data_IF_593526521900
#
_entry.id   IF_593526521900
#
_cell.length_a   1.000
_cell.length_b   1.000
_cell.length_c   1.000
_cell.angle_alpha   90.00
_cell.angle_beta   90.00
_cell.angle_gamma   90.00
#
_symmetry.space_group_name_H-M   'P 1'
#
loop_
_entity.id
_entity.type
_entity.pdbx_description
1 polymer ?
#
# COMPACT_ATOMS: atom_id res chain seq x y z
N UNK A 1 17.18 -1.15 -24.23
CA UNK A 1 18.20 -0.35 -23.62
C UNK A 1 16.87 -0.39 -22.35
N UNK A 2 17.58 -0.15 -21.66
CA UNK A 2 17.36 -0.64 -19.76
C UNK A 2 16.96 0.73 -19.25
N UNK A 3 15.51 0.48 -18.62
CA UNK A 3 14.40 1.44 -18.73
C UNK A 3 15.15 1.91 -16.83
N UNK A 4 15.66 2.92 -16.45
CA UNK A 4 15.45 3.03 -15.04
C UNK A 4 14.52 2.79 -14.19
N UNK A 5 14.77 2.11 -12.84
CA UNK A 5 13.83 2.10 -11.91
C UNK A 5 14.06 3.63 -11.27
N UNK A 6 13.20 4.09 -11.28
CA UNK A 6 13.00 5.29 -10.15
C UNK A 6 12.85 4.85 -8.57
N UNK A 7 13.45 5.26 -7.55
CA UNK A 7 13.19 5.41 -6.61
C UNK A 7 12.90 6.17 -5.98
N UNK A 8 11.50 6.18 -5.22
CA UNK A 8 10.55 8.01 -4.88
C UNK A 8 10.93 6.67 -3.10
N UNK A 9 11.16 7.78 -2.07
CA UNK A 9 11.37 7.88 -0.54
C UNK A 9 9.61 7.94 -0.96
N UNK A 10 9.34 7.49 0.39
CA UNK A 10 7.74 7.55 1.12
C UNK A 10 7.97 8.29 2.45
N UNK A 11 8.23 7.45 3.33
CA UNK A 11 8.60 7.69 4.32
C UNK A 11 9.45 7.41 5.61
N UNK A 12 9.86 7.61 6.94
CA UNK A 12 10.19 6.80 7.95
C UNK A 12 9.73 5.79 8.11
N UNK A 13 10.10 4.54 8.58
CA UNK A 13 9.57 3.24 9.17
C UNK A 13 9.22 3.46 10.19
N UNK A 14 8.92 4.55 11.16
CA UNK A 14 8.74 4.94 12.61
C UNK A 14 7.63 5.74 12.43
N UNK A 15 7.28 6.30 10.73
CA UNK A 15 6.13 7.08 10.84
C UNK A 15 4.50 6.30 10.40
N UNK A 16 5.03 4.92 10.43
CA UNK A 16 3.79 3.97 10.59
C UNK A 16 4.29 2.48 11.31
N UNK A 17 3.19 2.54 12.54
CA UNK A 17 2.97 1.92 13.52
C UNK A 17 2.64 0.54 12.57
N UNK A 18 3.17 -0.77 13.69
CA UNK A 18 2.80 -2.28 12.99
C UNK A 18 0.93 -2.37 13.07
N UNK A 19 0.71 -3.06 12.29
CA UNK A 19 -0.32 -2.88 11.88
C UNK A 19 -1.65 -1.55 11.34
N UNK A 20 -0.70 -0.77 10.83
CA UNK A 20 -0.89 0.47 10.79
C UNK A 20 -0.88 0.86 9.33
N UNK A 21 -1.13 2.11 8.24
CA UNK A 21 -1.02 2.57 6.98
C UNK A 21 -0.81 3.87 7.18
N UNK A 22 -0.13 4.70 6.48
CA UNK A 22 -0.24 5.50 6.31
C UNK A 22 -0.64 6.20 4.66
N UNK A 23 -1.26 7.31 4.32
CA UNK A 23 -1.21 8.05 3.20
C UNK A 23 -0.05 8.49 2.55
N UNK A 24 0.42 8.55 1.27
CA UNK A 24 1.53 9.12 1.03
C UNK A 24 0.74 9.56 -0.35
N UNK A 25 1.38 10.98 -0.53
CA UNK A 25 1.03 11.29 -2.08
C UNK A 25 2.65 11.61 -2.52
N UNK A 26 2.56 11.09 -3.24
CA UNK A 26 4.10 11.85 -4.64
C UNK A 26 4.18 11.97 -5.77
N UNK A 27 3.88 13.32 -6.47
CA UNK A 27 3.41 13.48 -7.75
C UNK A 27 2.21 13.03 -7.93
N UNK A 28 2.15 12.04 -8.91
CA UNK A 28 0.72 12.46 -9.58
C UNK A 28 0.36 10.68 -8.53
N UNK A 29 0.75 9.91 -7.88
CA UNK A 29 0.75 8.90 -7.26
C UNK A 29 -0.12 9.25 -5.64
N UNK A 30 -1.17 8.52 -5.55
CA UNK A 30 -1.45 8.00 -3.69
C UNK A 30 -1.84 7.31 -3.49
N UNK A 31 -0.87 6.88 -2.61
CA UNK A 31 -0.20 5.31 -1.95
C UNK A 31 -0.70 5.21 -0.42
N UNK A 32 -0.81 3.86 -0.48
CA UNK A 32 -0.89 3.11 1.34
C UNK A 32 0.20 2.71 1.04
N UNK A 33 0.60 3.15 2.58
CA UNK A 33 2.01 2.61 2.82
C UNK A 33 1.57 1.70 4.69
N UNK A 34 1.63 0.26 4.36
CA UNK A 34 1.45 -0.80 5.25
C UNK A 34 2.52 -1.18 6.19
N UNK A 35 2.53 -1.19 7.47
CA UNK A 35 3.19 -2.24 8.61
C UNK A 35 2.54 -3.53 8.99
N UNK A 36 3.29 -4.37 7.97
CA UNK A 36 2.64 -5.93 8.27
C UNK A 36 3.32 -6.42 9.43
N UNK A 37 3.69 -5.97 10.69
CA UNK A 37 4.52 -6.58 11.80
C UNK A 37 5.93 -6.43 11.08
N UNK A 38 6.25 -5.44 10.94
CA UNK A 38 7.45 -4.77 10.74
C UNK A 38 7.82 -4.74 8.78
N UNK A 39 6.96 -5.73 7.84
CA UNK A 39 6.89 -6.01 6.89
C UNK A 39 6.24 -4.46 6.02
N UNK A 40 7.22 -3.87 5.59
CA UNK A 40 6.27 -2.75 4.90
C UNK A 40 5.58 -2.98 3.34
N UNK A 41 4.66 -2.87 2.96
CA UNK A 41 3.74 -3.26 1.93
C UNK A 41 3.43 -1.54 1.13
N UNK A 42 2.99 -1.47 0.19
CA UNK A 42 2.83 -0.17 -0.80
C UNK A 42 1.96 -0.59 -1.52
N UNK A 43 0.73 -0.03 -1.73
CA UNK A 43 0.21 -0.02 -3.06
C UNK A 43 -0.88 0.96 -3.19
N UNK A 44 -1.50 0.87 -4.32
CA UNK A 44 -2.38 2.38 -4.79
C UNK A 44 -3.31 2.41 -3.58
N UNK A 45 -3.27 3.57 -2.97
CA UNK A 45 -4.49 3.63 -1.81
C UNK A 45 -6.02 3.78 -2.34
N UNK A 46 -6.34 4.39 -3.67
CA UNK A 46 -7.55 4.57 -4.19
C UNK A 46 -7.92 2.69 -4.33
N UNK A 47 -8.98 2.08 -3.86
CA UNK A 47 -9.97 1.32 -3.91
C UNK A 47 -10.58 0.95 -5.48
N UNK A 48 -10.03 -0.47 -5.87
CA UNK A 48 -10.36 -0.39 -7.33
C UNK A 48 -12.09 -0.34 -7.72
N UNK A 49 -12.85 -0.90 -6.50
CA UNK A 49 -14.12 -0.50 -6.94
C UNK A 49 -14.82 0.41 -6.77
N UNK A 50 -14.37 1.83 -6.18
CA UNK A 50 -15.40 2.93 -5.62
C UNK A 50 -14.21 4.09 -4.94
N UNK A 51 -14.54 5.19 -4.32
CA UNK A 51 -14.23 6.09 -3.51
C UNK A 51 -13.43 5.64 -2.38
N UNK A 52 -12.85 4.84 -2.00
CA UNK A 52 -12.22 4.03 -0.85
C UNK A 52 -10.79 4.33 -0.57
N UNK A 53 -10.05 4.57 0.20
CA UNK A 53 -9.05 4.81 0.74
C UNK A 53 -8.49 3.75 1.67
N UNK A 54 -7.49 3.07 0.66
CA UNK A 54 -7.02 1.80 1.67
C UNK A 54 -6.51 2.13 3.03
N UNK A 55 -5.57 3.15 2.92
CA UNK A 55 -4.87 3.54 3.89
C UNK A 55 -6.02 3.81 5.45
N UNK A 56 -6.89 3.98 5.11
CA UNK A 56 -8.06 3.80 6.44
C UNK A 56 -8.84 3.17 6.23
N UNK A 57 -8.32 1.80 5.67
CA UNK A 57 -9.21 0.47 5.75
C UNK A 57 -8.87 -0.18 6.62
N UNK A 58 -9.69 -1.35 7.57
CA UNK A 58 -9.18 -2.28 8.45
C UNK A 58 -8.06 -3.63 7.92
N UNK A 59 -7.31 -3.53 8.66
CA UNK A 59 -5.86 -4.05 8.57
C UNK A 59 -6.09 -5.10 9.45
N UNK A 60 -6.49 -6.61 8.61
CA UNK A 60 -6.35 -8.01 9.65
C UNK A 60 -5.20 -9.04 8.87
N UNK A 61 -4.00 -9.17 9.62
CA UNK A 61 -3.23 -10.28 9.51
C UNK A 61 -2.61 -9.11 7.29
N UNK A 62 -2.64 -10.26 6.81
CA UNK A 62 -2.14 -9.54 5.37
C UNK A 62 -3.17 -8.96 4.45
N UNK A 63 -4.57 -8.77 5.22
CA UNK A 63 -5.42 -8.11 4.57
C UNK A 63 -5.74 -6.72 4.94
N UNK A 64 -6.49 -5.62 3.84
CA UNK A 64 -7.08 -4.78 4.38
C UNK A 64 -8.51 -5.07 3.25
N UNK A 65 -9.49 -4.49 4.44
CA UNK A 65 -11.16 -4.39 4.38
C UNK A 65 -11.14 -2.46 3.68
N UNK A 66 -11.16 -2.50 2.24
CA UNK A 66 -11.96 -1.23 2.14
C UNK A 66 -12.76 -0.56 2.92
N UNK A 67 -12.52 1.26 2.97
CA UNK A 67 -13.32 1.35 4.19
C UNK A 67 -14.84 1.37 3.49
N UNK A 68 -15.09 1.48 2.01
CA UNK A 68 -16.19 1.58 1.12
C UNK A 68 -16.71 0.26 1.00
N UNK A 69 -17.52 -0.29 0.83
CA UNK A 69 -18.53 -1.03 0.75
C UNK A 69 -17.68 -2.78 1.37
N UNK A 70 -16.45 -2.54 2.18
CA UNK A 70 -15.99 -4.02 2.53
C UNK A 70 -15.34 -4.58 1.80
N UNK A 71 -14.88 -4.09 0.61
CA UNK A 71 -14.66 -4.93 -0.53
C UNK A 71 -12.73 -5.62 -0.09
N UNK A 72 -12.50 -6.64 0.23
CA UNK A 72 -10.85 -7.39 0.87
C UNK A 72 -10.02 -7.10 -0.20
N UNK A 73 -8.89 -6.95 -0.25
CA UNK A 73 -7.29 -7.11 -0.93
C UNK A 73 -6.61 -7.79 0.02
N UNK A 74 -5.68 -8.71 -0.87
CA UNK A 74 -4.52 -9.11 -0.08
C UNK A 74 -3.26 -7.81 -0.35
N UNK A 75 -2.82 -7.32 0.58
CA UNK A 75 -2.02 -6.19 0.99
C UNK A 75 -0.64 -6.87 -0.02
N UNK A 76 -0.23 -7.89 0.36
CA UNK A 76 1.38 -7.80 -0.05
C UNK A 76 1.34 -8.22 -1.69
N UNK A 77 -0.06 -8.70 -2.08
CA UNK A 77 0.29 -9.50 -3.97
C UNK A 77 -0.83 -8.33 -4.77
N UNK A 78 -1.87 -7.73 -3.66
CA UNK A 78 -2.84 -6.69 -4.57
C UNK A 78 -4.09 -7.77 -5.14
N UNK A 79 -3.98 -8.98 -4.66
CA UNK A 79 -5.01 -9.93 -5.08
C UNK A 79 -6.61 -9.38 -4.37
N UNK A 80 -7.58 -9.68 -5.06
CA UNK A 80 -9.10 -9.78 -4.52
C UNK A 80 -8.94 -10.74 -3.61
N UNK A 81 -9.71 -10.25 -2.33
CA UNK A 81 -9.78 -11.33 -1.58
C UNK A 81 -11.42 -12.10 -1.10
N UNK A 82 -12.60 -10.66 -1.13
CA UNK A 82 -13.79 -10.60 -1.32
C UNK A 82 -14.67 -9.68 -1.58
N UNK A 83 -15.42 -9.93 -2.46
CA UNK A 83 -16.28 -8.57 -2.80
C UNK A 83 -16.98 -7.61 -2.02
N UNK A 84 -17.12 -6.21 -2.63
CA UNK A 84 -17.48 -6.19 -4.17
C UNK A 84 -16.21 -5.48 -4.75
N UNK A 85 -15.20 -5.52 -4.70
CA UNK A 85 -13.76 -5.74 -5.07
C UNK A 85 -13.81 -7.26 -6.35
N UNK A 86 -13.60 -6.59 -7.49
CA UNK A 86 -13.31 -7.15 -9.07
C UNK A 86 -11.80 -7.03 -9.30
N UNK A 87 -10.95 -6.02 -8.75
CA UNK A 87 -10.14 -5.77 -9.89
C UNK A 87 -8.91 -5.93 -8.60
N UNK A 88 -7.80 -6.34 -8.68
CA UNK A 88 -6.51 -6.00 -8.30
C UNK A 88 -6.17 -5.06 -7.98
N UNK A 89 -5.64 -4.81 -6.63
CA UNK A 89 -5.00 -3.19 -6.63
C UNK A 89 -3.32 -3.25 -6.75
N UNK A 90 -3.08 -2.13 -7.33
CA UNK A 90 -1.58 -2.04 -8.02
C UNK A 90 -0.53 -1.96 -6.69
N UNK A 91 0.38 -3.10 -6.42
CA UNK A 91 1.42 -3.11 -5.55
C UNK A 91 2.52 -2.75 -5.61
N UNK A 92 3.46 -2.21 -4.95
CA UNK A 92 4.63 -1.43 -5.58
C UNK A 92 5.83 -2.23 -4.98
N UNK A 93 7.02 -2.42 -5.59
CA UNK A 93 8.03 -3.06 -5.26
C UNK A 93 8.84 -1.62 -4.15
N UNK A 94 8.56 -2.73 -2.87
CA UNK A 94 8.90 -1.87 -1.22
C UNK A 94 10.62 -2.03 -1.23
N UNK A 95 10.91 -1.22 -0.69
CA UNK A 95 12.25 -1.14 -0.43
C UNK A 95 12.42 0.02 1.14
N UNK A 96 13.18 -1.10 2.38
CA UNK A 96 13.82 0.12 3.36
C UNK A 96 15.08 0.22 3.34
N UNK A 97 15.72 1.08 3.55
CA UNK A 97 16.86 1.11 3.31
C UNK A 97 17.68 1.20 4.89
N UNK A 98 19.02 0.87 5.07
CA UNK A 98 19.70 1.45 6.61
C UNK A 98 19.48 2.52 7.54
N UNK A 99 19.10 3.63 6.93
CA UNK A 99 18.15 4.96 7.54
C UNK A 99 17.02 4.90 8.14
N UNK A 100 16.36 3.85 7.79
CA UNK A 100 14.78 3.39 8.01
C UNK A 100 14.04 4.69 7.09
N UNK A 101 14.28 4.65 5.60
CA UNK A 101 13.29 5.47 4.65
C UNK A 101 12.76 3.84 3.96
N UNK A 102 11.47 4.54 3.81
CA UNK A 102 10.15 3.24 2.93
C UNK A 102 9.96 3.86 2.01
N UNK A 103 11.21 3.29 0.47
CA UNK A 103 10.61 3.71 -0.68
C UNK A 103 10.71 2.96 -1.51
N UNK A 104 9.80 3.30 -2.69
CA UNK A 104 9.39 2.02 -3.85
C UNK A 104 10.54 2.71 -5.44
N UNK A 105 10.17 1.42 -6.08
CA UNK A 105 10.54 1.72 -7.12
C UNK A 105 9.39 1.40 -8.32
N UNK A 106 9.36 2.50 -9.10
CA UNK A 106 8.49 2.92 -10.23
C UNK A 106 8.81 2.36 -11.76
#
# INVERSE_FOLDING_TARGET
MAQACERIALCKTAEVEPGAAIRVERGSLTLAVFNLDGNFCVTDDACTHGPGSLSEGLIEGETVACDFHNGVFNIRTGAVVAPPCMVPVKTYRTLVDADGFVSIEV
#
